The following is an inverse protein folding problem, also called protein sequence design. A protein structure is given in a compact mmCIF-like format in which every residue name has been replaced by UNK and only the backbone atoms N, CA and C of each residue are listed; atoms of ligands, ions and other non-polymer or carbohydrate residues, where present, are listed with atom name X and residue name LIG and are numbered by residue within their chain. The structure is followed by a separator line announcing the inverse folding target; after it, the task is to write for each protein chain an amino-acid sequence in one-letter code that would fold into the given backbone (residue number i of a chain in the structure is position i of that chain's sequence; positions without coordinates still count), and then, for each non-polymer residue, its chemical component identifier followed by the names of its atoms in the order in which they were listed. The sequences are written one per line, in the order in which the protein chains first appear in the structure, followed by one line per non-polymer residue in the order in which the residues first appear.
data_IF_582969298843
#
_entry.id   IF_582969298843
#
_cell.length_a   1.000
_cell.length_b   1.000
_cell.length_c   1.000
_cell.angle_alpha   90.00
_cell.angle_beta   90.00
_cell.angle_gamma   90.00
#
_symmetry.space_group_name_H-M   'P 1'
#
loop_
_entity.id
_entity.type
_entity.pdbx_description
1 polymer ?
#
# COMPACT_ATOMS: atom_id res chain seq x y z
N UNK A 1 14.52 9.77 -20.74
CA UNK A 1 13.97 10.79 -20.23
C UNK A 1 14.19 10.84 -18.81
N UNK A 2 14.19 12.47 -18.22
CA UNK A 2 15.05 12.43 -17.03
C UNK A 2 14.02 12.23 -15.78
N UNK A 3 14.07 11.27 -14.87
CA UNK A 3 13.06 10.97 -13.58
C UNK A 3 13.09 12.32 -12.77
N UNK A 4 12.08 13.32 -13.19
CA UNK A 4 12.19 14.47 -12.27
C UNK A 4 10.98 14.40 -10.68
N UNK A 5 10.83 15.43 -9.54
CA UNK A 5 10.29 15.16 -8.66
C UNK A 5 8.80 15.52 -8.88
N UNK A 6 8.28 16.36 -9.98
CA UNK A 6 7.55 16.00 -10.49
C UNK A 6 6.48 15.03 -10.93
N UNK A 7 6.76 13.89 -11.47
CA UNK A 7 6.75 12.94 -12.18
C UNK A 7 6.27 11.98 -10.85
N UNK A 8 6.82 12.05 -9.47
CA UNK A 8 6.24 11.18 -8.50
C UNK A 8 5.35 12.25 -7.94
N UNK A 9 4.79 13.16 -7.87
CA UNK A 9 4.09 13.79 -7.24
C UNK A 9 2.65 13.56 -8.11
N UNK A 10 2.51 13.90 -8.77
CA UNK A 10 1.76 13.51 -10.11
C UNK A 10 0.76 12.29 -9.74
N UNK A 11 1.68 10.83 -10.11
CA UNK A 11 1.98 9.32 -9.48
C UNK A 11 1.03 9.39 -8.19
N UNK A 12 1.81 10.29 -7.09
CA UNK A 12 1.33 9.94 -5.62
C UNK A 12 -0.02 11.01 -5.69
N UNK A 13 -0.54 11.76 -6.55
CA UNK A 13 -1.95 12.63 -6.08
C UNK A 13 -2.73 11.82 -7.07
N UNK A 14 -2.67 10.91 -8.05
CA UNK A 14 -3.51 9.98 -8.45
C UNK A 14 -3.98 8.62 -7.81
N UNK A 15 -3.07 8.80 -7.37
CA UNK A 15 -3.01 7.66 -6.00
C UNK A 15 -4.38 7.92 -4.78
N UNK A 16 -3.89 9.29 -4.27
CA UNK A 16 -4.73 9.92 -3.35
C UNK A 16 -6.67 10.19 -3.84
N UNK A 17 -6.45 10.77 -5.12
CA UNK A 17 -7.67 11.14 -5.72
C UNK A 17 -8.61 9.73 -5.37
N UNK A 18 -7.98 8.45 -5.32
CA UNK A 18 -8.87 7.42 -5.54
C UNK A 18 -8.94 6.58 -4.35
N UNK A 19 -8.52 8.13 -3.07
CA UNK A 19 -8.54 7.69 -1.78
C UNK A 19 -7.83 5.90 -1.42
N UNK A 20 -6.98 5.91 -1.47
CA UNK A 20 -5.97 4.70 -1.65
C UNK A 20 -5.11 4.51 -0.53
N UNK A 21 -5.19 5.22 0.32
CA UNK A 21 -4.22 6.07 1.28
C UNK A 21 -3.23 5.60 1.89
N UNK A 22 -3.28 4.06 1.70
CA UNK A 22 -2.23 2.72 2.06
C UNK A 22 -1.48 2.22 1.06
N UNK A 23 -2.21 2.72 -0.33
CA UNK A 23 -1.21 2.09 -1.43
C UNK A 23 -0.35 3.67 -2.08
N UNK A 24 -1.01 4.57 -1.40
CA UNK A 24 0.17 5.52 -1.64
C UNK A 24 1.05 5.78 -0.96
N UNK A 25 0.81 5.69 0.34
CA UNK A 25 1.90 5.76 1.50
C UNK A 25 3.34 4.83 0.91
N UNK A 26 2.60 3.27 0.79
CA UNK A 26 3.32 1.91 0.80
C UNK A 26 4.48 2.09 -0.73
N UNK A 27 3.92 2.93 -2.02
CA UNK A 27 4.64 3.88 -3.17
C UNK A 27 5.39 4.31 -2.61
N UNK A 28 5.41 5.47 -2.15
CA UNK A 28 6.22 6.62 -1.86
C UNK A 28 7.05 5.75 -0.97
N UNK A 29 6.90 4.80 -0.05
CA UNK A 29 7.83 4.42 0.63
C UNK A 29 8.83 3.03 -0.33
N UNK A 30 8.41 2.83 -0.92
CA UNK A 30 9.09 1.79 -2.07
C UNK A 30 10.00 2.51 -3.09
N UNK A 31 9.14 3.77 -3.78
CA UNK A 31 9.74 4.61 -4.13
C UNK A 31 11.27 5.27 -4.30
N UNK A 32 10.71 6.06 -2.92
CA UNK A 32 11.94 6.30 -1.73
C UNK A 32 13.45 5.39 -1.40
N UNK A 33 12.90 4.37 -1.55
CA UNK A 33 13.96 2.93 -1.12
C UNK A 33 14.71 2.75 -2.45
N UNK A 34 13.75 3.01 -3.73
CA UNK A 34 14.80 2.38 -5.11
C UNK A 34 15.65 3.39 -5.13
N UNK A 35 15.03 4.66 -4.75
CA UNK A 35 16.11 5.98 -5.19
C UNK A 35 17.01 6.24 -4.53
N UNK A 36 17.01 5.48 -3.36
CA UNK A 36 18.01 5.96 -2.50
C UNK A 36 19.20 4.84 -2.54
N UNK A 37 18.79 3.76 -3.00
CA UNK A 37 19.81 2.48 -3.40
C UNK A 37 20.39 3.40 -5.03
N UNK A 38 20.15 3.79 -5.95
CA UNK A 38 20.68 4.47 -7.34
C UNK A 38 21.01 5.39 -6.94
N UNK A 39 21.20 6.51 -5.71
CA UNK A 39 22.17 7.09 -5.19
C UNK A 39 23.14 6.57 -4.84
N UNK A 40 23.44 5.33 -3.60
CA UNK A 40 24.27 4.28 -3.01
C UNK A 40 25.12 4.45 -4.09
N UNK A 41 24.60 4.10 -5.39
CA UNK A 41 25.04 3.26 -6.69
C UNK A 41 25.68 3.97 -7.80
N UNK A 42 25.61 5.19 -7.12
CA UNK A 42 26.47 6.62 -7.55
C UNK A 42 25.67 6.80 -8.97
N UNK A 43 24.53 6.17 -9.67
CA UNK A 43 23.26 6.34 -10.76
C UNK A 43 22.87 7.84 -10.77
N UNK A 44 22.98 8.33 -9.78
CA UNK A 44 22.17 9.77 -9.33
C UNK A 44 22.47 10.19 -8.19
N UNK A 45 22.33 11.76 -8.47
CA UNK A 45 23.39 12.48 -6.97
C UNK A 45 22.39 12.53 -6.02
N UNK A 46 20.94 12.22 -6.44
CA UNK A 46 20.55 13.25 -5.03
C UNK A 46 18.65 12.37 -5.65
N UNK A 47 18.64 11.87 -3.95
CA UNK A 47 16.75 11.17 -4.43
C UNK A 47 15.57 12.13 -4.69
N UNK A 48 15.37 12.17 -6.02
CA UNK A 48 14.12 12.96 -5.69
C UNK A 48 12.80 12.73 -5.24
N UNK A 49 12.84 11.65 -4.63
CA UNK A 49 11.00 11.29 -3.92
C UNK A 49 11.76 11.60 -2.53
N UNK A 50 12.78 12.09 -1.99
CA UNK A 50 12.55 11.91 -0.46
C UNK A 50 12.21 12.99 0.24
N UNK A 51 11.33 14.26 -0.90
CA UNK A 51 10.24 15.20 -0.28
C UNK A 51 9.02 14.85 -0.51
N UNK A 52 8.85 13.95 -0.90
CA UNK A 52 7.51 13.20 -1.26
C UNK A 52 6.64 13.56 0.31
N UNK A 53 7.08 13.08 1.09
CA UNK A 53 6.68 13.18 2.77
C UNK A 53 5.88 14.31 3.14
N UNK A 54 5.94 15.62 2.70
CA UNK A 54 5.70 16.79 3.19
C UNK A 54 4.47 17.14 2.28
N UNK A 55 3.63 16.20 1.27
CA UNK A 55 2.54 16.61 0.91
C UNK A 55 1.47 15.99 0.89
N UNK A 56 1.65 14.94 1.49
CA UNK A 56 0.64 13.98 1.94
C UNK A 56 0.23 13.70 3.67
N UNK A 57 -1.25 13.40 3.12
CA UNK A 57 -2.02 12.80 4.27
C UNK A 57 -1.68 11.49 4.90
N UNK A 58 -0.91 11.46 6.27
CA UNK A 58 -1.27 9.94 6.54
C UNK A 58 -2.13 9.38 6.40
N UNK A 59 -2.05 7.43 6.20
CA UNK A 59 -2.80 6.84 6.23
C UNK A 59 -3.65 6.57 7.81
N UNK A 60 -4.91 6.86 7.75
CA UNK A 60 -5.70 6.68 8.72
C UNK A 60 -5.86 4.87 9.32
N UNK A 61 -4.65 5.05 10.46
CA UNK A 61 -5.15 3.61 10.92
C UNK A 61 -6.32 3.24 10.93
N UNK A 62 -6.46 2.34 10.64
CA UNK A 62 -8.13 1.19 10.93
C UNK A 62 -7.61 0.33 12.08
N UNK A 63 -7.86 0.30 13.54
CA UNK A 63 -8.15 -0.68 14.43
C UNK A 63 -9.24 -1.83 14.11
N UNK A 64 -8.63 -2.96 13.58
CA UNK A 64 -9.50 -4.14 13.09
C UNK A 64 -9.62 -5.21 14.33
N UNK A 65 -10.51 -5.12 15.19
CA UNK A 65 -10.66 -5.57 16.29
C UNK A 65 -11.04 -7.24 15.81
N UNK A 66 -10.41 -8.02 17.34
CA UNK A 66 -10.56 -9.62 16.90
C UNK A 66 -12.30 -9.98 17.01
N UNK A 67 -12.28 -10.82 16.31
CA UNK A 67 -13.75 -11.52 16.27
C UNK A 67 -14.34 -11.97 17.82
N UNK A 68 -15.09 -11.98 18.12
CA UNK A 68 -15.81 -11.76 19.30
C UNK A 68 -16.15 -13.56 19.44
N UNK A 69 -15.66 -14.66 20.28
CA UNK A 69 -16.02 -15.64 20.44
C UNK A 69 -17.86 -16.30 20.35
N UNK A 70 -18.24 -15.36 20.66
CA UNK A 70 -19.91 -15.51 20.61
C UNK A 70 -20.06 -16.14 18.86
N UNK A 71 -19.05 -14.90 17.89
CA UNK A 71 -19.65 -14.94 16.79
C UNK A 71 -18.41 -16.02 15.55
N UNK A 72 -17.71 -16.87 16.61
CA UNK A 72 -16.94 -18.13 15.66
C UNK A 72 -18.25 -19.14 15.06
N UNK A 73 -19.33 -19.12 15.62
CA UNK A 73 -20.58 -20.35 15.22
C UNK A 73 -20.63 -19.57 13.92
N UNK A 74 -21.35 -17.81 13.98
CA UNK A 74 -21.68 -17.73 12.45
C UNK A 74 -20.49 -17.96 11.32
N UNK A 75 -19.38 -17.54 12.09
CA UNK A 75 -18.33 -17.29 10.92
C UNK A 75 -17.61 -19.12 10.50
N UNK A 76 -18.14 -19.89 11.34
CA UNK A 76 -17.51 -21.37 10.70
C UNK A 76 -18.66 -21.43 10.17
N UNK A 77 -19.82 -21.80 10.35
CA UNK A 77 -21.36 -21.59 9.50
C UNK A 77 -20.66 -21.17 7.53
N UNK A 78 -20.67 -19.83 8.17
CA UNK A 78 -20.54 -18.89 6.38
C UNK A 78 -19.28 -19.53 5.94
N UNK A 79 -18.18 -19.87 6.36
CA UNK A 79 -16.90 -20.86 5.90
C UNK A 79 -17.55 -21.76 5.22
N UNK A 80 -18.19 -22.49 5.79
CA UNK A 80 -18.34 -24.02 5.47
C UNK A 80 -19.53 -23.62 4.03
N UNK A 81 -20.70 -22.63 3.97
CA UNK A 81 -21.57 -22.16 2.97
C UNK A 81 -20.72 -21.54 1.67
N UNK A 82 -19.48 -21.30 1.85
CA UNK A 82 -18.93 -20.42 0.78
C UNK A 82 -18.47 -21.35 -0.44
N UNK A 83 -19.47 -21.47 -1.21
CA UNK A 83 -19.09 -22.29 -2.35
C UNK A 83 -18.64 -21.35 -3.71
N UNK A 84 -18.15 -19.99 -3.64
CA UNK A 84 -18.14 -18.80 -4.52
C UNK A 84 -16.40 -19.12 -4.56
N UNK A 85 -15.74 -19.56 -3.96
CA UNK A 85 -14.01 -19.48 -4.08
C UNK A 85 -13.54 -19.43 -5.06
N UNK A 86 -12.63 -19.87 -5.57
CA UNK A 86 -11.44 -20.24 -6.19
C UNK A 86 -11.02 -21.71 -6.02
N UNK A 87 -10.96 -23.08 -6.63
CA UNK A 87 -10.79 -24.20 -6.19
C UNK A 87 -9.52 -23.90 -5.40
N UNK A 88 -8.90 -23.15 -5.54
CA UNK A 88 -7.24 -22.65 -4.93
C UNK A 88 -7.23 -23.03 -3.08
N UNK A 89 -8.39 -22.20 -2.98
CA UNK A 89 -8.41 -21.54 -1.41
C UNK A 89 -9.33 -22.75 -0.64
N UNK A 90 -9.86 -24.04 -1.39
CA UNK A 90 -11.12 -25.09 -0.58
C UNK A 90 -9.85 -25.72 0.37
N UNK A 91 -8.40 -26.01 0.13
CA UNK A 91 -7.78 -26.83 1.29
C UNK A 91 -6.30 -26.46 1.43
N UNK A 92 -6.07 -25.22 1.67
CA UNK A 92 -5.28 -24.62 2.24
C UNK A 92 -5.60 -24.22 3.87
#
# INVERSE_FOLDING_TARGET
SELKPRHFIDLQKGIEEKGLLEVASRTRQHLSNILRHAVHQELIDTNPAANLGGVTTPPVRRHYPALPLERLPELLERIGAYHQGRELTRHA
#
